data_IF_445736065995
#
_entry.id   IF_445736065995
#
_cell.length_a   1.000
_cell.length_b   1.000
_cell.length_c   1.000
_cell.angle_alpha   90.00
_cell.angle_beta   90.00
_cell.angle_gamma   90.00
#
_symmetry.space_group_name_H-M   'P 1'
#
loop_
_entity.id
_entity.type
_entity.pdbx_description
1 polymer ?
#
# COMPACT_ATOMS: atom_id res chain seq x y z
N UNK A 1 21.03 -11.61 -6.02
CA UNK A 1 19.69 -11.76 -7.21
C UNK A 1 18.63 -11.78 -6.37
N UNK A 2 17.71 -10.92 -6.10
CA UNK A 2 16.38 -10.92 -5.33
C UNK A 2 15.83 -11.60 -6.80
N UNK A 3 15.52 -12.51 -6.62
CA UNK A 3 14.48 -13.10 -7.42
C UNK A 3 12.90 -12.65 -7.42
N UNK A 4 12.35 -11.80 -8.25
CA UNK A 4 11.09 -11.11 -8.18
C UNK A 4 10.05 -12.18 -9.54
N UNK A 5 9.40 -12.74 -8.73
CA UNK A 5 8.42 -13.30 -9.84
C UNK A 5 7.36 -12.40 -10.13
N UNK A 6 6.62 -12.51 -11.62
CA UNK A 6 5.30 -12.22 -11.56
C UNK A 6 4.64 -13.15 -12.04
N UNK A 7 3.15 -13.58 -11.51
CA UNK A 7 2.27 -15.17 -11.79
C UNK A 7 1.10 -14.19 -12.46
N UNK A 8 0.42 -14.55 -13.19
CA UNK A 8 -0.59 -14.16 -13.07
C UNK A 8 -1.72 -15.43 -13.90
N UNK A 9 -2.82 -15.42 -13.26
CA UNK A 9 -3.68 -16.46 -13.76
C UNK A 9 -4.72 -16.24 -14.66
N UNK A 10 -4.44 -15.10 -15.35
CA UNK A 10 -5.48 -14.37 -15.99
C UNK A 10 -6.58 -13.50 -15.65
N UNK A 11 -6.74 -13.81 -14.08
CA UNK A 11 -8.24 -13.15 -13.53
C UNK A 11 -7.54 -12.24 -12.43
N UNK A 12 -6.07 -12.60 -11.70
CA UNK A 12 -5.31 -11.97 -11.11
C UNK A 12 -3.49 -11.89 -11.50
N UNK A 13 -3.20 -10.87 -11.33
CA UNK A 13 -1.46 -10.78 -11.28
C UNK A 13 -1.54 -10.42 -10.16
N UNK A 14 -0.21 -11.07 -9.41
CA UNK A 14 0.39 -11.05 -8.41
C UNK A 14 2.28 -11.03 -8.57
N UNK A 15 2.69 -9.71 -7.68
CA UNK A 15 4.22 -9.68 -6.90
C UNK A 15 4.46 -10.77 -6.07
N UNK A 16 5.31 -11.63 -6.69
CA UNK A 16 6.05 -12.42 -5.32
C UNK A 16 7.70 -11.78 -5.25
N UNK A 17 8.05 -11.42 -4.10
CA UNK A 17 9.55 -11.64 -3.55
C UNK A 17 9.69 -12.42 -2.39
N UNK A 18 10.61 -13.19 -2.23
CA UNK A 18 11.49 -13.52 -1.17
C UNK A 18 11.35 -12.95 0.09
N UNK A 19 10.72 -13.95 1.11
CA UNK A 19 11.06 -13.13 2.30
C UNK A 19 12.16 -13.12 3.24
N UNK A 20 13.06 -12.87 3.96
CA UNK A 20 13.99 -13.73 4.93
C UNK A 20 13.77 -14.65 5.60
N UNK A 21 12.56 -14.83 6.26
CA UNK A 21 11.85 -15.79 6.61
C UNK A 21 11.61 -17.04 5.81
N UNK A 22 11.87 -17.09 4.75
CA UNK A 22 11.42 -18.50 4.24
C UNK A 22 9.74 -18.06 3.33
N UNK A 23 9.43 -18.76 2.20
CA UNK A 23 8.43 -18.11 2.05
C UNK A 23 8.74 -17.03 1.08
N UNK A 24 7.26 -16.43 0.33
CA UNK A 24 6.84 -15.17 -0.70
C UNK A 24 6.00 -14.30 0.08
N UNK A 25 6.43 -13.07 -0.17
CA UNK A 25 5.53 -11.79 0.08
C UNK A 25 4.56 -11.77 -1.26
N UNK A 26 3.69 -11.72 -1.18
CA UNK A 26 2.44 -11.03 -2.35
C UNK A 26 2.16 -10.12 -2.40
N UNK A 27 2.04 -9.61 -3.76
CA UNK A 27 1.38 -8.28 -3.70
C UNK A 27 0.69 -8.24 -5.08
N UNK A 28 -0.27 -7.28 -4.98
CA UNK A 28 -1.14 -7.02 -6.38
C UNK A 28 -1.32 -5.60 -7.07
N UNK A 29 -0.28 -5.17 -8.23
CA UNK A 29 -0.17 -4.17 -8.83
C UNK A 29 -1.71 -3.38 -9.32
N UNK A 30 -2.86 -4.37 -9.18
CA UNK A 30 -4.15 -3.77 -9.20
C UNK A 30 -4.59 -2.99 -7.92
N UNK A 31 -3.88 -3.94 -6.44
CA UNK A 31 -4.54 -3.33 -5.60
C UNK A 31 -3.57 -3.36 -4.90
N UNK A 32 -2.53 -1.78 -4.33
CA UNK A 32 -1.43 -1.97 -3.69
C UNK A 32 -2.04 -2.31 -2.20
N UNK A 33 -3.02 -2.25 -1.53
CA UNK A 33 -3.44 -2.71 0.09
C UNK A 33 -3.53 -4.37 -0.16
N UNK A 34 -3.52 -5.13 -1.20
CA UNK A 34 -3.26 -6.50 -1.19
C UNK A 34 -2.32 -6.83 -0.75
N UNK A 35 -1.97 -7.35 0.59
CA UNK A 35 -0.22 -7.74 0.76
C UNK A 35 -0.41 -8.94 1.50
N UNK A 36 0.17 -9.84 1.32
CA UNK A 36 0.02 -11.04 1.55
C UNK A 36 1.24 -12.35 2.14
N UNK A 37 1.24 -12.88 2.05
CA UNK A 37 2.39 -14.42 2.39
C UNK A 37 1.83 -15.56 2.40
N UNK A 38 2.63 -16.37 1.75
CA UNK A 38 2.46 -17.87 1.50
C UNK A 38 3.68 -18.44 1.33
N UNK A 39 3.86 -20.04 1.52
CA UNK A 39 4.93 -20.72 1.48
C UNK A 39 5.06 -21.30 -0.12
N UNK A 40 4.18 -21.16 -0.78
CA UNK A 40 3.40 -22.01 -2.25
C UNK A 40 3.26 -21.27 -2.88
N UNK A 41 3.13 -21.00 -3.80
CA UNK A 41 2.56 -20.54 -5.65
C UNK A 41 0.97 -20.57 -5.12
N UNK A 42 0.24 -22.18 -5.21
CA UNK A 42 -0.97 -22.27 -4.57
C UNK A 42 -1.77 -21.44 -3.93
N UNK A 43 -1.32 -20.99 -2.67
CA UNK A 43 -1.23 -20.70 -1.47
C UNK A 43 -1.47 -19.21 -1.68
N UNK A 44 -0.29 -18.51 -2.24
CA UNK A 44 -0.16 -17.28 -2.64
C UNK A 44 -1.53 -16.74 -3.35
N UNK A 45 -2.04 -17.68 -4.21
CA UNK A 45 -3.19 -17.12 -5.00
C UNK A 45 -4.69 -17.29 -4.15
N UNK A 46 -4.71 -18.24 -3.23
CA UNK A 46 -6.28 -18.45 -2.24
C UNK A 46 -5.50 -17.40 -0.94
N UNK A 47 -4.78 -17.00 -0.09
CA UNK A 47 -4.50 -16.04 0.27
C UNK A 47 -4.87 -14.47 -0.65
N UNK A 48 -4.51 -14.22 -1.55
CA UNK A 48 -5.18 -13.38 -2.37
C UNK A 48 -6.23 -13.02 -3.01
N UNK A 49 -7.33 -14.31 -3.16
CA UNK A 49 -8.29 -14.16 -3.33
C UNK A 49 -9.31 -13.42 -2.15
N UNK A 50 -8.94 -14.34 -1.35
CA UNK A 50 -9.47 -13.87 0.50
C UNK A 50 -9.21 -12.67 0.82
N UNK A 51 -8.27 -12.33 0.62
CA UNK A 51 -7.78 -11.02 0.90
C UNK A 51 -8.23 -9.84 0.07
N UNK A 52 -9.04 -9.64 -1.57
CA UNK A 52 -9.60 -9.51 -2.11
C UNK A 52 -11.01 -9.44 -1.90
N UNK A 53 -11.82 -10.56 -1.35
CA UNK A 53 -13.06 -10.28 -1.37
C UNK A 53 -13.52 -9.46 0.00
N UNK A 54 -12.58 -9.70 0.74
CA UNK A 54 -12.46 -9.02 2.18
C UNK A 54 -12.30 -7.42 2.09
N UNK A 55 -11.61 -6.68 1.07
CA UNK A 55 -11.08 -5.71 0.65
C UNK A 55 -12.27 -4.68 0.12
N UNK A 56 -13.06 -5.68 -0.96
CA UNK A 56 -14.38 -5.52 -1.74
C UNK A 56 -15.49 -5.17 -0.28
N UNK A 57 -15.46 -5.77 0.47
CA UNK A 57 -16.76 -5.92 1.45
C UNK A 57 -16.25 -4.47 2.38
N UNK A 58 -14.96 -4.57 2.85
CA UNK A 58 -14.86 -3.43 3.74
C UNK A 58 -14.59 -2.05 3.06
N UNK A 59 -14.60 -1.67 1.71
CA UNK A 59 -14.44 -0.46 1.32
C UNK A 59 -16.41 -0.77 0.66
N UNK A 60 -17.00 -1.16 0.88
CA UNK A 60 -18.39 -1.60 0.28
C UNK A 60 -18.99 -0.88 1.73
N UNK A 61 -18.31 -1.72 2.92
CA UNK A 61 -19.32 -0.80 4.24
C UNK A 61 -18.70 0.73 4.98
N UNK A 62 -17.37 0.78 4.06
CA UNK A 62 -16.85 2.38 4.13
C UNK A 62 -17.63 2.98 3.66
N UNK A 63 -17.96 2.87 2.20
CA UNK A 63 -19.02 3.69 1.63
C UNK A 63 -20.44 4.01 2.02
N UNK A 64 -20.71 3.01 2.62
CA UNK A 64 -22.04 2.70 2.95
C UNK A 64 -21.69 3.81 4.61
N UNK A 65 -21.02 3.64 5.27
CA UNK A 65 -20.85 4.40 6.42
C UNK A 65 -20.84 6.55 6.02
N UNK A 66 -19.87 5.98 4.94
CA UNK A 66 -19.45 7.63 4.60
C UNK A 66 -20.92 8.40 4.12
N UNK A 67 -21.55 7.74 3.29
CA UNK A 67 -22.72 8.06 3.06
C UNK A 67 -23.89 8.41 3.83
N UNK A 68 -23.87 7.98 5.09
CA UNK A 68 -24.77 7.93 6.00
C UNK A 68 -23.97 9.19 7.05
N UNK A 69 -23.00 9.55 7.16
CA UNK A 69 -22.28 10.50 7.29
C UNK A 69 -23.14 11.68 6.85
N UNK A 70 -22.01 11.82 5.51
CA UNK A 70 -23.15 12.49 4.70
C UNK A 70 -24.55 13.52 5.05
N UNK A 71 -24.98 12.65 4.94
CA UNK A 71 -26.39 12.57 4.92
C UNK A 71 -26.76 13.28 6.34
N UNK A 72 -26.35 12.83 7.49
CA UNK A 72 -26.55 13.53 8.46
C UNK A 72 -25.74 14.82 8.66
N UNK A 73 -24.90 15.58 8.31
CA UNK A 73 -24.02 16.99 8.09
C UNK A 73 -24.78 17.63 7.26
N UNK A 74 -25.54 16.97 6.12
CA UNK A 74 -26.25 17.75 5.19
C UNK A 74 -28.37 18.61 5.90
N UNK A 75 -28.04 17.97 7.34
CA UNK A 75 -29.78 18.62 8.13
C UNK A 75 -28.66 19.59 9.08
N UNK A 76 -27.93 20.12 9.18
CA UNK A 76 -27.72 20.65 10.30
C UNK A 76 -27.43 22.01 9.69
N UNK A 77 -26.81 22.27 8.64
CA UNK A 77 -26.60 23.31 7.57
C UNK A 77 -28.12 24.30 7.22
N UNK A 78 -29.51 23.30 7.57
CA UNK A 78 -30.63 24.40 7.32
C UNK A 78 -31.03 24.85 8.57
N UNK A 79 -30.46 24.62 9.67
CA UNK A 79 -31.20 24.60 10.62
C UNK A 79 -30.87 26.13 11.70
N UNK A 80 -29.70 26.94 10.89
CA UNK A 80 -29.30 28.36 11.51
C UNK A 80 -29.63 29.77 10.84
N UNK A 81 -30.82 30.15 10.47
CA UNK A 81 -30.43 31.32 9.90
C UNK A 81 -29.61 32.44 10.40
N UNK A 82 -28.83 32.30 11.10
CA UNK A 82 -28.00 33.50 11.64
C UNK A 82 -27.19 33.82 11.39
N UNK A 83 -25.93 33.39 10.30
CA UNK A 83 -24.93 33.31 9.72
C UNK A 83 -24.81 34.30 8.81
N UNK A 84 -25.74 35.36 8.64
CA UNK A 84 -25.23 37.01 8.09
C UNK A 84 -23.91 37.41 8.35
N UNK A 85 -22.59 36.70 8.12
CA UNK A 85 -21.66 37.56 7.86
C UNK A 85 -20.51 37.00 6.51
N UNK A 86 -20.22 37.84 5.80
CA UNK A 86 -19.68 38.12 4.87
C UNK A 86 -18.51 37.52 3.92
N UNK A 87 -18.94 37.39 2.70
CA UNK A 87 -18.04 36.67 1.58
C UNK A 87 -16.30 37.85 1.58
N UNK A 88 -15.89 37.63 2.79
CA UNK A 88 -14.17 38.37 2.70
C UNK A 88 -13.31 37.12 2.58
N UNK A 89 -13.19 37.51 0.86
CA UNK A 89 -11.43 37.44 0.50
C UNK A 89 -10.87 35.95 0.25
N UNK A 90 -10.64 35.51 -1.47
CA UNK A 90 -9.76 34.47 -1.76
C UNK A 90 -8.62 35.08 -1.42
N UNK A 91 -7.87 34.22 -0.44
CA UNK A 91 -6.90 33.87 -0.82
C UNK A 91 -6.14 32.51 -1.49
N UNK A 92 -5.63 32.89 -2.57
CA UNK A 92 -4.24 32.10 -3.58
C UNK A 92 -4.05 30.90 -2.78
N UNK A 93 -4.20 30.07 -3.95
CA UNK A 93 -3.72 28.74 -4.33
C UNK A 93 -2.17 28.91 -4.44
N UNK A 94 -1.37 28.23 -2.90
CA UNK A 94 0.13 28.04 -3.05
C UNK A 94 0.35 26.93 -3.72
N UNK A 95 1.59 27.43 -4.36
CA UNK A 95 1.99 25.86 -5.33
C UNK A 95 2.69 24.59 -4.36
N UNK A 96 2.17 23.58 -4.48
CA UNK A 96 2.74 22.24 -4.29
C UNK A 96 4.47 22.75 -4.03
N UNK A 97 5.26 22.66 -2.88
CA UNK A 97 6.66 22.42 -2.70
C UNK A 97 6.67 20.91 -3.50
N UNK A 98 7.67 20.97 -4.30
CA UNK A 98 8.21 19.76 -5.37
C UNK A 98 8.85 18.91 -3.99
N UNK A 99 8.57 17.90 -3.76
CA UNK A 99 9.33 16.83 -2.86
C UNK A 99 10.39 16.46 -3.59
N UNK A 100 11.77 16.87 -3.43
CA UNK A 100 12.91 16.12 -3.78
C UNK A 100 12.82 14.61 -3.49
N UNK A 101 13.49 13.88 -4.28
CA UNK A 101 12.96 12.52 -4.27
C UNK A 101 14.35 12.50 -3.53
N UNK A 102 14.66 11.69 -2.27
CA UNK A 102 15.81 11.38 -1.78
C UNK A 102 16.24 10.72 -2.64
N UNK A 103 17.81 11.23 -2.79
CA UNK A 103 18.91 10.40 -3.66
C UNK A 103 19.01 9.44 -3.47
N UNK A 104 19.25 8.50 -4.63
CA UNK A 104 20.25 7.41 -4.32
C UNK A 104 21.39 7.46 -3.42
N UNK A 105 21.79 7.05 -2.41
CA UNK A 105 22.61 6.35 -1.45
C UNK A 105 23.17 5.51 -2.32
N UNK A 106 24.31 5.49 -2.51
CA UNK A 106 25.15 4.89 -3.21
C UNK A 106 25.25 3.77 -2.04
N UNK A 107 25.23 2.15 -2.24
CA UNK A 107 25.63 0.90 -1.49
C UNK A 107 27.61 1.34 -1.20
N UNK A 108 27.42 1.59 0.04
CA UNK A 108 29.10 1.54 0.78
C UNK A 108 29.34 -0.17 0.17
N UNK A 109 30.84 -0.45 -0.78
CA UNK A 109 31.35 -1.58 -0.63
C UNK A 109 31.99 -1.90 0.38
N UNK A 110 31.32 -2.62 1.33
CA UNK A 110 32.50 -3.55 2.29
C UNK A 110 33.89 -3.89 2.18
N UNK A 111 34.74 -4.64 2.90
CA UNK A 111 36.06 -4.54 2.35
C UNK A 111 36.09 -6.18 2.14
N UNK A 112 36.52 -7.23 1.25
CA UNK A 112 36.89 -8.46 1.20
C UNK A 112 37.87 -8.19 2.64
N UNK A 113 38.00 -9.13 3.31
CA UNK A 113 39.11 -10.13 3.70
C UNK A 113 38.72 -10.81 4.88
N UNK A 114 38.38 -12.09 4.92
CA UNK A 114 39.00 -12.97 5.81
C UNK A 114 39.71 -14.42 5.67
N UNK A 115 40.36 -14.57 4.99
CA UNK A 115 40.81 -15.78 4.94
C UNK A 115 41.20 -16.49 6.28
N UNK A 116 40.38 -18.05 6.57
CA UNK A 116 40.01 -19.10 7.20
C UNK A 116 40.99 -20.15 6.86
N UNK A 117 41.82 -19.97 6.37
CA UNK A 117 43.07 -21.19 6.45
C UNK A 117 43.23 -21.12 8.07
N UNK A 118 42.16 -22.36 8.87
CA UNK A 118 42.82 -23.12 9.89
C UNK A 118 42.74 -24.69 9.52
N UNK A 119 43.72 -25.18 8.89
CA UNK A 119 43.67 -26.73 9.00
C UNK A 119 43.80 -27.39 10.52
N UNK A 120 42.95 -28.49 10.07
CA UNK A 120 42.69 -29.45 11.87
C UNK A 120 42.19 -30.93 10.75
N UNK A 121 43.50 -31.69 11.07
CA UNK A 121 43.69 -32.84 10.71
C UNK A 121 42.42 -34.22 11.38
#
# INVERSE_FOLDING_TARGET
>A
MDKHYTVSDGTLMLYLWPAEEGGYNVTSPMDPELITQAETLEEAFINAYDAQELLIQWRAELARRHTMIARCRSRETEANPDNTASPMTATEVAPLPSVEAPSAGSPEPMPRTLDFDDDAS
#
